data_IF_584816683654
#
_entry.id   IF_584816683654
#
_cell.length_a   1.000
_cell.length_b   1.000
_cell.length_c   1.000
_cell.angle_alpha   90.00
_cell.angle_beta   90.00
_cell.angle_gamma   90.00
#
_symmetry.space_group_name_H-M   'P 1'
#
loop_
_entity.id
_entity.type
_entity.pdbx_description
1 polymer ?
#
# COMPACT_ATOMS: atom_id res chain seq x y z
N UNK A 1 22.68 -20.75 3.12
CA UNK A 1 23.10 -19.23 3.22
C UNK A 1 22.78 -18.61 2.57
N UNK A 2 21.47 -19.23 0.82
CA UNK A 2 21.01 -18.19 0.29
C UNK A 2 20.01 -17.62 0.89
N UNK A 3 19.01 -18.55 1.43
CA UNK A 3 17.77 -17.87 2.42
C UNK A 3 18.09 -16.86 3.15
N UNK A 4 19.07 -17.31 4.15
CA UNK A 4 19.69 -16.51 5.04
C UNK A 4 19.91 -14.65 4.10
N UNK A 5 20.34 -14.69 3.39
CA UNK A 5 20.93 -13.41 2.49
C UNK A 5 19.80 -12.86 2.28
N UNK A 6 18.75 -13.74 1.50
CA UNK A 6 17.45 -13.14 1.16
C UNK A 6 16.54 -12.73 2.03
N UNK A 7 16.78 -12.91 3.55
CA UNK A 7 15.94 -12.78 4.33
C UNK A 7 16.53 -11.38 4.98
N UNK A 8 17.82 -11.19 5.31
CA UNK A 8 18.91 -9.89 5.33
C UNK A 8 18.37 -8.82 4.91
N UNK A 9 18.31 -9.29 2.92
CA UNK A 9 17.72 -8.36 2.22
C UNK A 9 16.28 -7.49 2.39
N UNK A 10 15.87 -8.62 2.58
CA UNK A 10 13.82 -7.86 2.86
C UNK A 10 13.99 -7.05 4.31
N UNK A 11 14.88 -7.13 5.12
CA UNK A 11 14.98 -6.39 6.19
C UNK A 11 15.83 -5.29 6.15
N UNK A 12 16.89 -4.80 5.34
CA UNK A 12 17.36 -4.13 4.73
C UNK A 12 16.34 -3.26 3.77
N UNK A 13 15.50 -3.78 2.71
CA UNK A 13 14.54 -3.44 2.31
C UNK A 13 13.35 -2.54 3.10
N UNK A 14 12.91 -3.21 3.99
CA UNK A 14 11.51 -2.64 5.06
C UNK A 14 12.53 -1.25 5.56
N UNK A 15 13.58 -1.46 5.97
CA UNK A 15 14.39 -0.05 6.34
C UNK A 15 14.32 0.83 5.30
N UNK A 16 14.82 0.76 4.67
CA UNK A 16 14.84 2.15 3.71
C UNK A 16 13.81 2.55 3.35
N UNK A 17 12.56 1.60 2.83
CA UNK A 17 11.31 1.79 2.58
C UNK A 17 10.75 2.63 4.03
N UNK A 18 10.81 2.52 5.13
CA UNK A 18 10.55 3.10 6.11
C UNK A 18 10.98 4.44 6.39
N UNK A 19 12.66 4.46 5.89
CA UNK A 19 13.52 6.00 5.97
C UNK A 19 12.86 7.00 4.85
N UNK A 20 12.74 6.10 3.49
CA UNK A 20 11.87 6.99 2.48
C UNK A 20 10.51 7.54 2.88
N UNK A 21 9.72 6.52 3.82
CA UNK A 21 7.92 7.19 3.94
C UNK A 21 8.21 8.44 5.07
N UNK A 22 9.24 8.37 6.11
CA UNK A 22 9.84 9.68 7.13
C UNK A 22 9.68 10.59 6.32
N UNK A 23 11.14 10.84 5.26
CA UNK A 23 11.04 11.99 4.58
C UNK A 23 9.89 12.31 3.13
N UNK A 24 9.04 11.51 3.14
CA UNK A 24 7.70 11.97 2.47
C UNK A 24 6.39 12.15 3.13
N UNK A 25 6.64 11.89 4.43
CA UNK A 25 5.92 13.06 5.77
C UNK A 25 6.37 14.19 5.56
N UNK A 26 7.70 14.52 6.10
CA UNK A 26 7.82 15.71 6.26
C UNK A 26 7.52 16.54 5.02
N UNK A 27 7.56 16.05 3.54
CA UNK A 27 6.99 16.57 2.36
C UNK A 27 5.87 16.79 2.46
N UNK A 28 4.73 16.06 2.47
CA UNK A 28 3.51 16.01 3.20
C UNK A 28 2.91 17.52 3.86
N UNK A 29 4.36 17.47 5.19
CA UNK A 29 3.81 18.80 5.82
C UNK A 29 4.11 19.58 5.33
N UNK A 30 5.12 19.67 4.86
CA UNK A 30 5.63 21.56 4.34
C UNK A 30 4.47 21.69 2.94
N UNK A 31 3.98 20.48 1.87
CA UNK A 31 3.09 20.60 1.35
C UNK A 31 1.08 21.26 2.17
N UNK A 32 1.11 20.85 2.78
CA UNK A 32 0.59 21.19 3.81
C UNK A 32 0.12 22.31 4.43
N UNK A 33 1.50 23.22 4.57
CA UNK A 33 1.95 24.21 5.22
C UNK A 33 1.58 25.46 4.05
N UNK A 34 2.19 24.49 2.89
CA UNK A 34 2.34 25.54 1.49
C UNK A 34 0.27 25.69 1.34
N UNK A 35 0.09 25.02 1.36
CA UNK A 35 -1.69 24.70 0.97
C UNK A 35 -2.46 25.88 1.84
N UNK A 36 -1.59 26.67 2.77
CA UNK A 36 -2.61 27.73 3.61
C UNK A 36 -2.71 29.01 2.75
N UNK A 37 -1.68 29.28 1.73
CA UNK A 37 -1.49 30.28 1.02
C UNK A 37 -2.34 30.10 -0.53
N UNK A 38 -2.37 28.86 -0.83
CA UNK A 38 -3.06 28.33 -2.01
C UNK A 38 -4.22 28.96 -2.65
N UNK A 39 -4.08 29.90 -4.05
CA UNK A 39 -5.10 30.70 -4.46
C UNK A 39 -6.32 29.96 -4.56
N UNK A 40 -7.66 30.68 -4.82
CA UNK A 40 -8.50 29.49 -4.17
C UNK A 40 -9.29 28.63 -5.55
N UNK A 41 -8.49 29.25 -6.66
CA UNK A 41 -8.91 28.48 -8.00
C UNK A 41 -8.31 27.16 -8.46
N UNK A 42 -7.01 27.23 -7.82
CA UNK A 42 -5.89 25.81 -7.39
C UNK A 42 -6.15 25.16 -6.27
N UNK A 43 -6.70 25.40 -5.19
CA UNK A 43 -6.45 24.36 -4.27
C UNK A 43 -7.56 23.30 -4.32
N UNK A 44 -8.43 22.99 -4.87
CA UNK A 44 -8.83 21.88 -5.23
C UNK A 44 -8.08 20.69 -5.96
N UNK A 45 -7.44 21.13 -7.03
CA UNK A 45 -6.06 20.32 -7.53
C UNK A 45 -4.98 20.16 -6.52
N UNK A 46 -4.58 20.82 -6.30
CA UNK A 46 -3.44 21.44 -4.72
C UNK A 46 -4.05 20.18 -3.48
N UNK A 47 -5.27 20.40 -2.83
CA UNK A 47 -5.44 19.70 -2.32
C UNK A 47 -5.18 17.69 -2.62
N UNK A 48 -5.98 17.52 -3.84
CA UNK A 48 -5.81 16.17 -4.19
C UNK A 48 -4.56 15.62 -4.85
N UNK A 49 -3.31 16.48 -4.73
CA UNK A 49 -1.69 16.15 -4.91
C UNK A 49 -1.27 16.37 -3.35
N UNK A 50 -1.83 16.81 -2.46
CA UNK A 50 -1.62 16.70 -0.64
C UNK A 50 -1.86 15.27 -0.51
N UNK A 51 -3.68 14.51 -0.87
CA UNK A 51 -4.14 13.44 -0.98
C UNK A 51 -3.34 12.01 -1.60
N UNK A 52 -2.19 12.61 -2.30
CA UNK A 52 -1.15 11.44 -3.17
C UNK A 52 -0.54 11.43 -2.06
N UNK A 53 0.63 12.19 -1.57
CA UNK A 53 1.67 12.14 -0.35
C UNK A 53 0.54 10.79 0.38
N UNK A 54 -0.57 11.12 0.99
CA UNK A 54 -0.92 10.28 1.91
C UNK A 54 -1.39 8.55 1.97
N UNK A 55 -1.42 8.83 0.07
CA UNK A 55 -1.67 7.34 -0.47
C UNK A 55 -0.49 6.61 -0.70
N UNK A 56 0.48 7.16 -0.87
CA UNK A 56 2.08 6.53 -0.72
C UNK A 56 2.52 6.42 0.34
N UNK A 57 2.30 7.19 1.13
CA UNK A 57 2.81 6.64 2.61
C UNK A 57 2.49 5.65 3.09
N UNK A 58 1.14 5.35 3.02
CA UNK A 58 0.36 4.16 3.68
C UNK A 58 0.83 3.04 2.47
N UNK A 59 1.24 3.29 1.31
CA UNK A 59 1.92 2.27 0.58
C UNK A 59 3.39 1.46 1.31
N UNK A 60 3.73 3.19 1.23
CA UNK A 60 5.20 2.24 1.77
C UNK A 60 5.21 2.07 3.23
N UNK A 61 4.19 1.71 3.94
CA UNK A 61 4.09 1.23 5.56
C UNK A 61 3.83 -0.28 4.99
N UNK A 62 2.80 -0.15 3.92
CA UNK A 62 2.57 -1.50 4.11
C UNK A 62 3.14 -2.38 3.29
N UNK A 63 3.68 -1.62 2.20
CA UNK A 63 5.52 -3.01 1.57
C UNK A 63 6.67 -2.72 2.39
N UNK A 64 6.84 -2.11 3.67
CA UNK A 64 8.06 -2.54 4.58
C UNK A 64 6.99 -3.32 5.65
N UNK A 65 6.11 -3.45 6.11
CA UNK A 65 5.74 -4.15 7.22
C UNK A 65 5.74 -5.41 6.61
N UNK A 66 5.08 -5.90 4.97
CA UNK A 66 5.23 -7.14 4.57
C UNK A 66 6.87 -7.39 3.78
N UNK A 67 7.71 -6.71 3.71
CA UNK A 67 9.01 -6.80 3.62
C UNK A 67 9.87 -7.20 5.16
N UNK A 68 9.43 -6.97 6.48
CA UNK A 68 9.93 -7.08 7.57
C UNK A 68 9.42 -8.48 7.94
N UNK A 69 7.82 -8.69 8.03
CA UNK A 69 7.16 -10.02 8.33
C UNK A 69 7.66 -11.37 7.50
N UNK A 70 8.30 -10.79 5.98
CA UNK A 70 9.05 -11.74 5.24
C UNK A 70 10.41 -12.32 5.71
N UNK A 71 10.72 -11.03 5.96
CA UNK A 71 12.64 -11.19 6.45
C UNK A 71 12.75 -12.03 7.57
N UNK A 72 11.65 -12.04 8.76
CA UNK A 72 11.75 -12.42 9.65
C UNK A 72 11.50 -13.75 9.58
N UNK A 73 10.31 -14.77 8.76
CA UNK A 73 10.60 -15.53 8.26
C UNK A 73 9.18 -16.04 8.20
N UNK A 74 7.97 -14.90 8.74
CA UNK A 74 6.59 -15.25 8.72
C UNK A 74 5.82 -15.95 7.18
N UNK A 75 4.65 -16.79 7.95
CA UNK A 75 4.02 -17.12 6.02
C UNK A 75 3.83 -16.07 5.27
N UNK A 76 3.80 -16.57 4.30
CA UNK A 76 2.87 -14.88 3.12
C UNK A 76 1.80 -14.63 3.41
N UNK A 77 1.01 -15.52 3.40
CA UNK A 77 -0.42 -15.37 4.48
C UNK A 77 -0.45 -14.52 5.43
N UNK A 78 -0.10 -14.09 6.19
CA UNK A 78 0.54 -13.50 7.30
C UNK A 78 1.17 -12.00 6.95
N UNK A 79 1.82 -12.04 6.07
CA UNK A 79 3.12 -10.79 5.67
C UNK A 79 2.19 -10.20 5.21
N UNK A 80 1.09 -10.75 4.28
CA UNK A 80 0.01 -10.16 3.22
C UNK A 80 -1.06 -8.96 3.85
N UNK A 81 -0.80 -9.82 5.45
CA UNK A 81 -1.84 -8.42 6.17
C UNK A 81 -1.65 -6.99 6.47
N UNK A 82 0.13 -7.00 5.91
CA UNK A 82 0.64 -5.48 5.87
C UNK A 82 -0.11 -4.60 5.16
N UNK A 83 -0.08 -5.23 4.04
CA UNK A 83 -0.77 -4.52 2.62
C UNK A 83 -2.77 -4.11 2.80
N UNK A 84 -2.59 -2.98 1.96
CA UNK A 84 -4.21 -2.80 2.45
C UNK A 84 -5.28 -3.61 1.23
N UNK A 85 -6.44 -3.69 1.64
CA UNK A 85 -7.16 -3.94 0.26
C UNK A 85 -7.40 -3.91 -0.62
N UNK A 86 -7.21 -2.01 -1.35
CA UNK A 86 -7.12 -1.71 -2.19
C UNK A 86 -5.88 -1.80 -3.35
N UNK A 87 -4.57 -1.80 -2.67
CA UNK A 87 -3.29 -2.08 -3.11
C UNK A 87 -3.77 -4.04 -3.42
N UNK A 88 -4.08 -4.83 -3.13
CA UNK A 88 -3.84 -6.21 -3.10
C UNK A 88 -5.32 -5.74 -4.01
N UNK A 89 -6.06 -5.56 -4.42
CA UNK A 89 -7.03 -5.38 -5.25
C UNK A 89 -6.49 -4.57 -6.82
N UNK A 90 -6.41 -3.68 -6.99
CA UNK A 90 -5.35 -3.29 -8.12
C UNK A 90 -4.62 -3.93 -8.49
N UNK A 91 -3.68 -4.96 -7.57
CA UNK A 91 -3.16 -5.86 -8.20
C UNK A 91 -3.53 -7.39 -8.69
N UNK A 92 -4.81 -7.62 -8.31
CA UNK A 92 -5.61 -8.25 -8.84
C UNK A 92 -6.22 -7.79 -10.32
N UNK A 93 -7.06 -6.63 -10.21
CA UNK A 93 -7.53 -6.41 -11.27
C UNK A 93 -6.60 -6.06 -12.35
N UNK A 94 -5.31 -5.36 -11.79
CA UNK A 94 -4.21 -4.78 -12.61
C UNK A 94 -3.19 -6.12 -14.01
N UNK A 95 -3.82 -7.38 -13.14
CA UNK A 95 -3.03 -8.83 -13.80
C UNK A 95 -4.21 -8.88 -14.86
N UNK A 96 -4.07 -9.06 -16.06
CA UNK A 96 -4.67 -10.15 -16.74
C UNK A 96 -4.87 -11.29 -17.04
N UNK A 97 -3.80 -12.23 -16.30
CA UNK A 97 -3.65 -13.47 -16.13
C UNK A 97 -4.45 -13.89 -14.91
N UNK A 98 -4.69 -13.29 -14.14
CA UNK A 98 -5.82 -13.35 -12.35
C UNK A 98 -7.16 -12.74 -12.97
N UNK A 99 -7.62 -13.83 -13.76
CA UNK A 99 -9.02 -13.00 -13.90
C UNK A 99 -9.74 -14.28 -12.60
N UNK A 100 -10.34 -13.67 -11.60
CA UNK A 100 -11.27 -14.17 -10.91
C UNK A 100 -12.17 -15.58 -11.24
N UNK A 101 -11.74 -16.49 -10.83
CA UNK A 101 -12.93 -17.53 -11.49
C UNK A 101 -13.92 -17.31 -10.67
N UNK A 102 -14.57 -16.86 -11.18
CA UNK A 102 -16.42 -16.53 -10.80
C UNK A 102 -17.11 -17.98 -11.46
N UNK A 103 -16.23 -18.78 -10.43
CA UNK A 103 -17.15 -19.95 -9.85
C UNK A 103 -18.80 -19.33 -9.76
N UNK A 104 -19.19 -18.37 -10.17
CA UNK A 104 -20.18 -18.15 -9.54
C UNK A 104 -21.02 -19.44 -8.63
N UNK A 105 -21.25 -19.26 -7.66
CA UNK A 105 -22.55 -20.61 -7.12
C UNK A 105 -23.65 -19.94 -7.48
N UNK A 106 -24.13 -20.74 -8.06
CA UNK A 106 -25.55 -20.85 -8.40
C UNK A 106 -25.96 -21.12 -7.15
N UNK A 107 -26.37 -19.85 -5.92
CA UNK A 107 -26.64 -19.82 -4.74
C UNK A 107 -28.11 -18.72 -5.15
N UNK A 108 -29.08 -19.39 -5.32
CA UNK A 108 -30.52 -18.92 -4.95
C UNK A 108 -30.41 -18.45 -3.81
N UNK A 109 -30.76 -16.61 -4.47
CA UNK A 109 -31.05 -15.91 -3.13
C UNK A 109 -32.52 -15.98 -2.79
N UNK A 110 -32.72 -16.55 -1.97
CA UNK A 110 -34.17 -16.49 -0.69
C UNK A 110 -33.76 -15.40 -0.42
N UNK A 111 -34.50 -14.39 -1.03
CA UNK A 111 -34.99 -12.59 -0.23
C UNK A 111 -35.99 -13.39 0.85
N UNK A 112 -35.37 -13.53 1.85
CA UNK A 112 -36.33 -13.35 3.59
C UNK A 112 -37.41 -13.34 3.01
N UNK A 113 -38.41 -14.49 3.63
CA UNK A 113 -40.00 -14.16 4.12
C UNK A 113 -40.36 -13.24 5.58
#
# INVERSE_FOLDING_TARGET
MSQYRSRDLLVSVSNELAEIRERLEDLADLTSELMTDCPAERRAETMSSVQDFDLLIQRLDGLSGLAAALGAGAPLATALHALTLSDLYDRLVGDPGIRPSMSAPSGELTLFD
#
